data_IF_697977918817
#
_entry.id   IF_697977918817
#
_cell.length_a   1.000
_cell.length_b   1.000
_cell.length_c   1.000
_cell.angle_alpha   90.00
_cell.angle_beta   90.00
_cell.angle_gamma   90.00
#
_symmetry.space_group_name_H-M   'P 1'
#
loop_
_entity.id
_entity.type
_entity.pdbx_description
1 polymer ?
#
# COMPACT_ATOMS: atom_id res chain seq x y z
N UNK A 1 39.08 42.64 19.36
CA UNK A 1 37.78 42.49 20.52
C UNK A 1 36.25 42.38 19.61
N UNK A 2 35.93 43.77 18.69
CA UNK A 2 34.95 43.41 17.81
C UNK A 2 35.08 42.12 16.53
N UNK A 3 36.08 41.68 16.56
CA UNK A 3 36.23 40.59 15.37
C UNK A 3 36.01 39.52 15.68
N UNK A 4 36.66 39.11 17.10
CA UNK A 4 36.16 37.94 17.92
C UNK A 4 34.63 37.75 18.16
N UNK A 5 33.82 38.53 18.91
CA UNK A 5 32.72 38.77 18.95
C UNK A 5 31.90 37.97 17.88
N UNK A 6 31.99 38.41 16.77
CA UNK A 6 31.44 38.47 15.10
C UNK A 6 31.74 36.67 15.02
N UNK A 7 32.96 36.07 15.11
CA UNK A 7 33.48 35.29 14.88
C UNK A 7 32.76 33.89 15.94
N UNK A 8 32.40 34.56 17.08
CA UNK A 8 31.78 33.53 18.13
C UNK A 8 30.19 33.54 17.90
N UNK A 9 29.90 34.58 17.57
CA UNK A 9 28.19 34.99 16.88
C UNK A 9 28.08 34.00 15.91
N UNK A 10 29.21 34.06 14.53
CA UNK A 10 28.60 33.36 13.67
C UNK A 10 28.79 31.87 13.80
N UNK A 11 29.81 31.69 14.84
CA UNK A 11 29.79 29.89 15.05
C UNK A 11 28.69 29.40 16.21
N UNK A 12 28.18 29.96 16.64
CA UNK A 12 26.65 30.18 17.82
C UNK A 12 25.56 29.46 16.70
N UNK A 13 25.44 30.56 15.89
CA UNK A 13 24.57 30.87 14.70
C UNK A 13 24.47 29.34 13.73
N UNK A 14 25.79 28.80 13.57
CA UNK A 14 26.23 27.28 12.78
C UNK A 14 25.62 25.91 13.90
N UNK A 15 26.04 26.27 14.89
CA UNK A 15 25.87 25.45 15.98
C UNK A 15 24.31 24.85 16.03
N UNK A 16 23.60 26.03 16.06
CA UNK A 16 22.19 26.61 16.21
C UNK A 16 21.45 25.35 14.86
N UNK A 17 21.67 26.33 13.76
CA UNK A 17 21.82 25.37 12.46
C UNK A 17 21.55 24.24 12.17
N UNK A 18 22.83 23.75 12.60
CA UNK A 18 23.02 22.14 12.89
C UNK A 18 22.34 21.60 13.71
N UNK A 19 22.21 21.66 14.82
CA UNK A 19 21.50 21.33 16.13
C UNK A 19 20.14 21.35 15.33
N UNK A 20 19.28 22.22 14.61
CA UNK A 20 18.06 22.22 14.02
C UNK A 20 17.80 21.49 12.64
N UNK A 21 18.77 21.73 11.92
CA UNK A 21 19.08 19.97 10.68
C UNK A 21 19.16 18.78 11.58
N UNK A 22 19.39 18.56 12.02
CA UNK A 22 19.30 16.78 13.03
C UNK A 22 18.24 16.48 13.41
N UNK A 23 17.35 17.60 13.44
CA UNK A 23 16.18 17.61 14.57
C UNK A 23 15.04 17.22 13.13
N UNK A 24 15.28 17.87 12.02
CA UNK A 24 14.66 17.67 10.70
C UNK A 24 14.93 16.40 10.21
N UNK A 25 16.17 15.96 10.46
CA UNK A 25 16.34 14.67 9.64
C UNK A 25 16.15 13.33 10.40
N UNK A 26 15.88 13.35 11.46
CA UNK A 26 15.39 12.39 12.70
C UNK A 26 13.71 12.59 12.28
N UNK A 27 13.01 13.59 11.81
CA UNK A 27 11.25 13.88 11.49
C UNK A 27 11.25 13.18 10.46
N UNK A 28 12.33 13.25 9.31
CA UNK A 28 12.07 12.63 7.89
C UNK A 28 12.00 10.65 8.03
N UNK A 29 13.54 11.07 8.66
CA UNK A 29 13.78 9.45 8.91
C UNK A 29 12.39 8.94 9.45
N UNK A 30 11.80 9.40 10.76
CA UNK A 30 10.56 8.64 11.25
C UNK A 30 9.56 8.55 10.43
N UNK A 31 9.37 9.75 9.61
CA UNK A 31 8.00 9.92 8.72
C UNK A 31 8.63 8.58 7.55
N UNK A 32 9.51 8.85 6.89
CA UNK A 32 9.71 7.49 6.19
C UNK A 32 9.62 5.86 6.22
N UNK A 33 10.30 5.61 7.59
CA UNK A 33 9.85 4.56 8.19
C UNK A 33 8.06 4.37 8.44
N UNK A 34 7.69 4.82 8.91
CA UNK A 34 6.46 5.07 9.50
C UNK A 34 5.58 4.78 7.99
N UNK A 35 6.04 5.37 6.69
CA UNK A 35 5.40 5.15 5.12
C UNK A 35 5.85 3.65 5.00
N UNK A 36 7.34 3.09 4.90
CA UNK A 36 7.58 1.85 4.63
C UNK A 36 7.02 1.00 5.57
N UNK A 37 6.33 1.10 6.68
CA UNK A 37 5.79 0.16 7.82
C UNK A 37 4.54 0.30 7.25
N UNK A 38 3.59 1.38 6.74
CA UNK A 38 2.28 1.81 6.17
C UNK A 38 2.11 0.69 5.25
N UNK A 39 2.86 0.78 4.07
CA UNK A 39 3.12 -0.25 2.70
C UNK A 39 3.33 -1.55 3.28
N UNK A 40 3.91 -1.81 4.63
CA UNK A 40 4.54 -3.58 4.45
C UNK A 40 3.08 -3.97 5.10
N UNK A 41 2.26 -3.40 5.64
CA UNK A 41 1.34 -3.93 6.48
C UNK A 41 0.12 -4.33 5.19
N UNK A 42 0.12 -3.26 4.03
CA UNK A 42 -1.09 -3.37 2.90
C UNK A 42 0.14 -4.70 2.44
N UNK A 43 1.12 -5.54 2.05
CA UNK A 43 1.85 -6.43 1.77
C UNK A 43 1.50 -7.51 2.65
N UNK A 44 1.33 -7.68 3.89
CA UNK A 44 0.91 -8.67 4.52
C UNK A 44 -0.53 -9.25 4.30
N UNK A 45 -1.66 -7.92 3.69
CA UNK A 45 -2.83 -8.21 3.53
C UNK A 45 -3.34 -8.91 2.26
N UNK A 46 -2.35 -8.25 1.41
CA UNK A 46 -2.29 -8.62 0.03
C UNK A 46 -1.62 -9.67 -0.32
N UNK A 47 -0.63 -9.99 0.40
CA UNK A 47 -0.10 -11.71 0.65
C UNK A 47 -0.92 -12.76 1.28
N UNK A 48 -2.00 -12.17 1.81
CA UNK A 48 -2.98 -13.10 2.55
C UNK A 48 -4.15 -13.76 1.56
N UNK A 49 -4.38 -12.18 0.57
CA UNK A 49 -5.58 -12.75 -0.21
C UNK A 49 -5.37 -13.14 -1.56
N UNK A 50 -4.22 -13.56 -1.75
CA UNK A 50 -3.12 -14.09 -2.72
C UNK A 50 -3.28 -15.62 -2.16
N UNK A 51 -2.89 -15.61 -1.09
CA UNK A 51 -2.77 -17.24 -0.39
C UNK A 51 -4.17 -17.93 -0.28
N UNK A 52 -5.49 -17.19 0.09
CA UNK A 52 -6.77 -17.54 -0.01
C UNK A 52 -7.14 -17.63 -1.38
N UNK A 53 -6.62 -17.29 -2.47
CA UNK A 53 -7.40 -16.99 -3.81
C UNK A 53 -6.47 -18.27 -3.88
N UNK A 54 -5.50 -18.85 -3.53
CA UNK A 54 -4.96 -19.98 -4.43
C UNK A 54 -5.48 -20.96 -3.53
N UNK A 55 -5.75 -21.20 -2.56
CA UNK A 55 -6.44 -22.36 -2.03
C UNK A 55 -7.47 -22.71 -2.43
N UNK A 56 -8.71 -21.17 -2.65
CA UNK A 56 -9.89 -21.45 -3.11
C UNK A 56 -9.81 -22.11 -4.74
N UNK A 57 -8.35 -21.84 -5.46
CA UNK A 57 -8.62 -22.37 -6.63
C UNK A 57 -8.07 -23.44 -6.52
N UNK A 58 -7.25 -24.18 -5.37
CA UNK A 58 -7.42 -25.74 -5.38
C UNK A 58 -8.69 -26.65 -5.08
N UNK A 59 -9.62 -25.36 -4.44
CA UNK A 59 -10.32 -26.32 -4.15
C UNK A 59 -11.76 -26.54 -5.21
N UNK A 60 -11.25 -25.59 -6.06
CA UNK A 60 -12.02 -25.02 -7.54
C UNK A 60 -12.14 -26.35 -7.87
N UNK A 61 -10.67 -26.59 -8.59
CA UNK A 61 -10.37 -27.90 -9.41
C UNK A 61 -10.88 -29.17 -9.30
N UNK A 62 -11.37 -29.44 -7.70
CA UNK A 62 -12.13 -30.29 -7.89
C UNK A 62 -13.39 -30.25 -8.07
N UNK A 63 -13.85 -29.48 -8.86
CA UNK A 63 -15.22 -29.22 -9.27
C UNK A 63 -15.05 -28.92 -10.75
N UNK A 64 -14.58 -27.74 -11.01
CA UNK A 64 -14.20 -26.97 -12.51
C UNK A 64 -12.76 -27.30 -13.21
N UNK A 65 -12.48 -28.44 -13.07
CA UNK A 65 -10.89 -29.44 -13.89
C UNK A 65 -10.45 -28.39 -14.76
N UNK A 66 -11.55 -27.78 -15.73
CA UNK A 66 -11.00 -27.06 -16.99
C UNK A 66 -11.00 -25.49 -16.85
N UNK A 67 -11.65 -24.98 -15.66
CA UNK A 67 -10.72 -23.33 -15.52
C UNK A 67 -10.08 -23.43 -14.44
N UNK A 68 -9.39 -24.52 -13.77
CA UNK A 68 -8.17 -24.38 -13.26
C UNK A 68 -6.95 -23.96 -14.25
N UNK A 69 -6.84 -24.10 -15.64
CA UNK A 69 -5.44 -23.43 -16.49
C UNK A 69 -5.84 -22.10 -16.24
N UNK A 70 -7.06 -20.94 -16.40
CA UNK A 70 -7.01 -19.52 -16.39
C UNK A 70 -6.82 -18.77 -15.09
N UNK A 71 -7.06 -20.07 -13.58
CA UNK A 71 -6.34 -19.20 -12.52
C UNK A 71 -5.53 -19.78 -11.95
N UNK A 72 -4.41 -20.92 -12.69
CA UNK A 72 -3.23 -20.56 -12.55
C UNK A 72 -2.30 -19.63 -13.16
N UNK A 73 -2.95 -19.39 -14.48
CA UNK A 73 -2.29 -18.46 -15.18
C UNK A 73 -1.87 -16.92 -14.44
N UNK A 74 -3.39 -16.44 -13.99
CA UNK A 74 -3.33 -15.22 -13.20
C UNK A 74 -2.47 -15.63 -11.55
N UNK A 75 -2.28 -16.90 -11.09
CA UNK A 75 -2.02 -17.18 -10.16
C UNK A 75 -0.36 -16.90 -10.00
N UNK A 76 -0.03 -17.81 -11.10
CA UNK A 76 1.26 -17.42 -11.69
C UNK A 76 2.20 -15.95 -12.07
N UNK A 77 1.10 -15.17 -12.00
CA UNK A 77 1.66 -13.64 -12.33
C UNK A 77 2.05 -12.90 -10.95
N UNK A 78 1.59 -13.43 -9.70
CA UNK A 78 1.76 -13.22 -8.30
C UNK A 78 3.23 -13.03 -8.63
N UNK A 79 3.66 -11.68 -7.74
CA UNK A 79 4.86 -10.97 -7.53
C UNK A 79 5.07 -11.40 -6.27
N UNK A 80 5.96 -11.46 -5.46
CA UNK A 80 6.41 -11.44 -3.88
C UNK A 80 5.90 -9.74 -3.23
N UNK A 81 5.33 -9.47 -2.48
CA UNK A 81 5.69 -7.86 -2.26
C UNK A 81 6.61 -7.62 -0.99
N UNK A 82 7.44 -6.53 -1.83
CA UNK A 82 8.03 -6.00 -1.15
C UNK A 82 7.92 -4.49 -0.62
N UNK A 83 8.75 -3.95 0.39
CA UNK A 83 8.51 -2.35 1.26
C UNK A 83 8.77 -1.54 0.49
N UNK A 84 9.76 -1.64 -0.68
CA UNK A 84 9.97 -0.84 -1.50
C UNK A 84 9.65 -0.91 -2.93
N UNK A 85 7.79 -1.56 -3.38
CA UNK A 85 7.45 -1.78 -4.22
C UNK A 85 6.75 -0.66 -4.86
N UNK A 86 6.91 0.06 -6.12
CA UNK A 86 6.52 1.11 -6.72
C UNK A 86 4.61 1.08 -6.20
N UNK A 87 4.14 2.37 -5.78
CA UNK A 87 2.65 2.52 -6.12
C UNK A 87 1.93 1.54 -7.09
N UNK A 88 2.45 2.21 -8.64
CA UNK A 88 1.93 1.36 -9.98
C UNK A 88 1.72 -0.16 -9.56
N UNK A 89 2.87 -0.90 -8.83
CA UNK A 89 3.42 -2.09 -9.16
C UNK A 89 2.12 -2.77 -7.94
N UNK A 90 2.27 -2.47 -6.73
CA UNK A 90 0.93 -2.47 -6.13
C UNK A 90 -0.36 -2.86 -6.66
N UNK A 91 -0.69 -1.60 -7.24
CA UNK A 91 -1.58 -1.49 -7.95
C UNK A 91 -2.35 -2.74 -9.06
N UNK A 92 -1.22 -2.91 -9.72
CA UNK A 92 -0.88 -4.04 -10.41
C UNK A 92 -1.38 -5.34 -9.81
N UNK A 93 -1.15 -5.54 -9.05
CA UNK A 93 -0.85 -6.83 -8.15
C UNK A 93 -2.66 -6.76 -7.53
N UNK A 94 -3.02 -5.84 -7.20
CA UNK A 94 -4.38 -6.05 -6.98
C UNK A 94 -5.26 -5.71 -7.60
N UNK A 95 -5.15 -5.62 -9.35
CA UNK A 95 -5.86 -6.07 -10.23
C UNK A 95 -6.31 -7.36 -11.10
N UNK A 96 -4.58 -7.61 -10.64
CA UNK A 96 -4.64 -9.55 -11.02
C UNK A 96 -5.13 -9.93 -9.88
N UNK A 97 -5.65 -9.82 -8.78
CA UNK A 97 -6.28 -10.33 -8.05
C UNK A 97 -7.48 -10.46 -7.94
N UNK A 98 -7.77 -8.90 -7.80
CA UNK A 98 -9.37 -8.58 -8.40
C UNK A 98 -9.99 -9.46 -9.40
N UNK A 99 -9.14 -10.10 -10.84
CA UNK A 99 -9.37 -10.12 -11.98
C UNK A 99 -9.54 -12.00 -11.64
N UNK A 100 -8.69 -12.50 -11.10
CA UNK A 100 -8.50 -13.46 -10.11
C UNK A 100 -9.72 -14.14 -9.31
N UNK A 101 -10.04 -13.52 -8.39
CA UNK A 101 -11.52 -13.55 -7.61
C UNK A 101 -12.78 -13.40 -8.35
N UNK A 102 -12.69 -12.09 -9.09
CA UNK A 102 -14.03 -12.38 -10.26
C UNK A 102 -13.83 -13.72 -11.07
N UNK A 103 -13.49 -14.11 -11.46
CA UNK A 103 -12.81 -15.40 -12.47
C UNK A 103 -13.57 -16.36 -11.35
N UNK A 104 -12.78 -16.89 -10.32
CA UNK A 104 -13.16 -17.69 -9.19
C UNK A 104 -14.53 -17.47 -8.71
N UNK A 105 -15.80 -16.67 -8.51
CA UNK A 105 -17.03 -16.10 -8.42
C UNK A 105 -17.60 -16.53 -9.62
N UNK A 106 -17.60 -16.11 -10.83
CA UNK A 106 -18.67 -16.80 -12.29
C UNK A 106 -18.49 -18.07 -11.98
N UNK A 107 -16.77 -19.20 -11.85
CA UNK A 107 -16.90 -20.58 -11.55
C UNK A 107 -18.11 -21.08 -10.47
N UNK A 108 -17.80 -20.09 -9.48
CA UNK A 108 -18.78 -20.48 -7.97
C UNK A 108 -20.11 -20.58 -8.53
N UNK A 109 -20.41 -19.31 -9.37
CA UNK A 109 -21.94 -18.97 -10.05
C UNK A 109 -22.35 -20.55 -10.86
N UNK A 110 -21.77 -21.03 -11.80
CA UNK A 110 -21.35 -22.53 -12.62
C UNK A 110 -21.68 -23.50 -11.95
N UNK A 111 -20.71 -23.78 -10.65
CA UNK A 111 -20.93 -24.86 -9.68
C UNK A 111 -21.38 -24.36 -8.56
N UNK A 112 -22.75 -24.86 -8.25
CA UNK A 112 -23.48 -24.67 -6.88
C UNK A 112 -23.25 -25.79 -6.13
N UNK A 113 -22.35 -26.63 -5.88
CA UNK A 113 -21.58 -27.19 -4.90
C UNK A 113 -20.21 -26.65 -4.57
N UNK A 114 -19.78 -26.39 -5.26
CA UNK A 114 -18.63 -25.60 -5.00
C UNK A 114 -18.96 -24.12 -4.14
N UNK A 115 -19.99 -23.28 -4.27
CA UNK A 115 -20.45 -22.15 -4.13
C UNK A 115 -20.92 -22.81 -2.53
N UNK A 116 -21.53 -23.99 -2.31
CA UNK A 116 -21.33 -24.52 -1.00
C UNK A 116 -21.23 -25.50 -0.23
N UNK A 117 -19.85 -25.48 -0.74
CA UNK A 117 -18.87 -25.63 0.21
C UNK A 117 -18.65 -24.99 1.00
N UNK A 118 -17.99 -25.28 2.09
CA UNK A 118 -17.74 -25.18 3.59
C UNK A 118 -16.28 -24.36 3.59
N UNK A 119 -15.42 -25.00 3.08
CA UNK A 119 -13.84 -24.47 3.35
C UNK A 119 -13.81 -23.62 1.91
N UNK A 120 -14.45 -23.52 0.70
CA UNK A 120 -14.71 -22.35 0.35
C UNK A 120 -15.21 -21.05 0.58
N UNK A 121 -16.56 -21.54 1.50
CA UNK A 121 -17.15 -20.07 1.82
C UNK A 121 -15.95 -19.29 2.69
N UNK A 122 -15.37 -20.33 3.82
CA UNK A 122 -15.04 -20.06 5.09
C UNK A 122 -13.69 -19.15 4.52
N UNK A 123 -12.91 -19.31 3.15
CA UNK A 123 -12.08 -19.13 2.88
C UNK A 123 -12.54 -17.94 2.17
N UNK A 124 -13.53 -17.73 1.17
CA UNK A 124 -14.38 -16.24 0.44
C UNK A 124 -14.51 -14.86 1.59
N UNK A 125 -14.58 -15.08 2.88
CA UNK A 125 -14.95 -14.31 4.32
C UNK A 125 -13.62 -13.76 4.34
N UNK A 126 -12.97 -15.67 4.80
CA UNK A 126 -11.09 -14.74 4.97
C UNK A 126 -10.94 -13.67 3.82
N UNK A 127 -11.14 -13.83 2.46
CA UNK A 127 -10.61 -12.64 1.79
C UNK A 127 -10.99 -11.78 1.67
N UNK A 128 -12.40 -11.77 1.94
CA UNK A 128 -13.09 -10.44 2.21
C UNK A 128 -12.79 -9.53 3.17
N UNK A 129 -12.73 -10.26 4.50
CA UNK A 129 -11.73 -9.44 5.27
C UNK A 129 -10.89 -9.23 5.42
N UNK A 130 -9.88 -9.87 4.72
CA UNK A 130 -8.22 -8.88 4.35
C UNK A 130 -8.37 -7.98 3.30
N UNK A 131 -9.42 -7.90 2.37
CA UNK A 131 -9.64 -6.56 1.49
C UNK A 131 -10.36 -5.74 2.55
N UNK A 132 -10.95 -5.99 3.48
CA UNK A 132 -11.47 -4.54 3.63
C UNK A 132 -10.05 -4.18 4.59
N UNK A 133 -9.37 -4.86 5.32
CA UNK A 133 -8.63 -4.28 5.94
C UNK A 133 -7.37 -3.73 4.83
N UNK A 134 -6.71 -4.39 3.81
CA UNK A 134 -6.34 -4.01 2.74
C UNK A 134 -6.98 -2.31 2.34
N UNK A 135 -8.49 -1.97 2.39
CA UNK A 135 -8.58 -0.61 2.02
C UNK A 135 -8.68 0.44 3.15
N UNK A 136 -8.53 -0.22 4.44
CA UNK A 136 -7.90 0.56 5.84
C UNK A 136 -6.68 0.97 5.45
N UNK A 137 -5.82 0.28 5.39
CA UNK A 137 -4.12 0.28 5.31
C UNK A 137 -3.79 0.95 4.21
N UNK A 138 -4.66 1.05 2.86
CA UNK A 138 -4.05 1.86 1.86
C UNK A 138 -4.72 3.54 2.88
N UNK A 139 -5.66 3.81 3.13
CA UNK A 139 -5.95 4.87 4.08
C UNK A 139 -5.04 4.99 4.91
N UNK A 140 -4.58 4.57 5.50
CA UNK A 140 -2.64 5.06 6.52
C UNK A 140 -2.07 5.31 5.70
N UNK A 141 -1.66 4.07 5.09
CA UNK A 141 -0.64 4.78 3.77
C UNK A 141 -0.48 6.11 3.13
N UNK A 142 -2.06 6.31 2.89
CA UNK A 142 -2.09 7.99 2.17
C UNK A 142 -1.89 8.84 3.09
N UNK A 143 -2.56 8.88 4.44
CA UNK A 143 -2.41 9.63 5.59
C UNK A 143 -0.89 10.01 5.79
N UNK A 144 -0.07 8.75 5.84
CA UNK A 144 1.57 8.91 6.49
C UNK A 144 2.34 9.57 5.21
N UNK A 145 1.61 9.17 3.99
CA UNK A 145 2.50 9.71 2.48
C UNK A 145 2.14 11.39 2.62
N UNK A 146 0.96 11.59 3.39
CA UNK A 146 0.72 13.10 3.52
C UNK A 146 1.45 13.98 4.42
N UNK A 147 1.65 13.53 5.65
CA UNK A 147 2.49 13.71 6.59
C UNK A 147 3.97 13.91 6.03
N UNK A 148 4.85 13.02 5.34
CA UNK A 148 5.33 12.92 4.86
C UNK A 148 5.88 13.82 3.28
N UNK A 149 5.33 14.35 2.44
CA UNK A 149 5.02 14.57 1.72
C UNK A 149 5.11 16.47 2.04
N UNK A 150 3.93 16.66 2.58
CA UNK A 150 3.77 18.15 3.29
C UNK A 150 4.96 18.61 4.33
N UNK A 151 5.85 17.41 5.32
CA UNK A 151 6.80 17.96 6.39
C UNK A 151 8.42 18.22 5.09
N UNK A 152 8.56 17.74 3.92
CA UNK A 152 9.50 17.93 3.09
C UNK A 152 9.42 18.79 1.69
N UNK A 153 8.16 18.89 1.67
CA UNK A 153 7.44 20.59 0.59
C UNK A 153 7.46 21.87 1.21
N UNK A 154 7.13 21.55 3.04
CA UNK A 154 6.97 23.35 3.61
C UNK A 154 8.77 23.37 3.92
N UNK A 155 8.31 24.86 4.10
CA UNK A 155 10.25 25.42 4.67
C UNK A 155 10.06 25.13 6.14
N UNK A 156 10.92 25.07 6.35
CA UNK A 156 12.40 24.63 5.74
C UNK A 156 12.92 23.92 5.02
N UNK A 157 12.26 22.39 4.98
CA UNK A 157 12.07 20.78 5.00
C UNK A 157 12.48 21.28 3.11
N UNK A 158 11.54 21.80 2.73
CA UNK A 158 12.02 21.83 1.01
C UNK A 158 12.99 22.54 0.22
N UNK A 159 14.38 23.14 1.39
CA UNK A 159 15.32 23.58 1.02
C UNK A 159 16.76 21.88 1.54
N UNK A 160 16.31 21.41 2.83
CA UNK A 160 17.16 20.56 3.11
C UNK A 160 16.72 18.96 2.61
N UNK A 161 15.20 18.64 2.39
CA UNK A 161 15.07 17.14 2.90
C UNK A 161 15.76 16.65 0.97
N UNK A 162 15.87 17.36 0.24
CA UNK A 162 16.51 16.65 -1.51
C UNK A 162 17.95 16.51 -1.00
N UNK A 163 18.94 17.32 0.26
CA UNK A 163 20.08 17.16 0.21
C UNK A 163 20.66 16.03 0.95
N UNK A 164 19.97 15.63 1.97
CA UNK A 164 19.64 14.89 2.81
C UNK A 164 18.99 13.51 2.19
N UNK A 165 18.68 13.41 0.89
CA UNK A 165 18.04 11.73 0.63
C UNK A 165 16.85 12.01 1.09
N UNK A 166 15.67 12.94 1.14
CA UNK A 166 14.05 12.65 1.40
C UNK A 166 13.53 13.51 0.45
N UNK A 167 12.51 12.92 0.14
CA UNK A 167 11.78 12.98 -0.91
C UNK A 167 10.27 12.86 -1.15
N UNK A 168 9.28 12.97 -1.78
CA UNK A 168 7.70 13.32 -2.06
C UNK A 168 7.71 11.59 -2.17
N UNK A 169 6.85 10.72 -1.64
CA UNK A 169 6.59 9.61 -1.40
C UNK A 169 5.59 9.71 -2.57
N UNK A 170 4.96 8.90 -3.36
CA UNK A 170 3.67 8.51 -4.21
C UNK A 170 2.33 7.81 -2.97
N UNK A 171 1.38 8.42 -3.58
CA UNK A 171 0.15 7.87 -2.85
C UNK A 171 0.17 6.58 -4.07
N UNK A 172 -0.88 5.82 -2.75
CA UNK A 172 -1.68 4.39 -3.53
C UNK A 172 -3.10 5.18 -3.81
N UNK A 173 -3.49 4.47 -5.34
CA UNK A 173 -4.99 4.86 -5.31
C UNK A 173 -6.00 4.19 -4.53
N UNK A 174 -6.97 4.75 -4.06
CA UNK A 174 -8.25 4.60 -3.45
C UNK A 174 -9.22 3.44 -4.65
N UNK A 175 -9.45 2.48 -4.15
CA UNK A 175 -10.69 1.98 -4.95
C UNK A 175 -11.46 2.83 -4.87
N UNK A 176 -12.18 3.31 -6.04
CA UNK A 176 -13.20 4.05 -6.20
C UNK A 176 -14.15 4.15 -5.55
N UNK A 177 -14.27 4.39 -4.83
CA UNK A 177 -15.13 3.96 -3.37
C UNK A 177 -16.49 4.78 -3.85
N UNK A 178 -17.85 3.99 -4.29
CA UNK A 178 -18.98 4.13 -4.57
C UNK A 178 -19.49 5.92 -4.61
N UNK A 179 -18.93 6.15 -6.25
CA UNK A 179 -18.93 7.79 -6.65
C UNK A 179 -19.76 8.09 -7.91
N UNK A 180 -20.50 6.49 -7.97
CA UNK A 180 -22.00 6.84 -8.43
C UNK A 180 -23.16 6.53 -7.47
N UNK A 181 -23.26 7.63 -7.31
CA UNK A 181 -24.53 8.11 -6.76
C UNK A 181 -25.42 7.85 -7.98
N UNK A 182 -26.31 7.36 -8.33
CA UNK A 182 -26.81 7.71 -9.95
C UNK A 182 -27.36 8.82 -9.73
N UNK A 183 -27.54 9.91 -10.06
CA UNK A 183 -28.16 11.15 -10.39
C UNK A 183 -29.38 11.12 -10.46
N UNK A 184 -30.39 10.59 -9.66
CA UNK A 184 -31.71 10.58 -9.22
C UNK A 184 -32.55 11.70 -10.40
N UNK A 185 -31.88 12.71 -10.23
CA UNK A 185 -32.77 13.95 -10.94
C UNK A 185 -32.80 14.24 -12.46
N UNK A 186 -33.15 12.69 -12.88
CA UNK A 186 -34.21 13.39 -14.43
C UNK A 186 -35.40 12.06 -14.74
#
# INVERSE_FOLDING_TARGET
MRMSFVILSVLGVLVLLGGYLIILQRGWVRLDELCSNALSQIGVQQSSRWDGLTALADVAKGYAEHESATLSEIIGKRVPFTPSMGASEVARQEQLLASGLGRLMAVAEAYPDLKADALYQKTMEGVTTSEDKVRMSRMVYNDTVTRMNRSVRMFPGSLFAPMMGFYTRPYLEEPAGKTDMPDLSR
#
